data_IF_217875263984
#
_entry.id   IF_217875263984
#
_cell.length_a   1.000
_cell.length_b   1.000
_cell.length_c   1.000
_cell.angle_alpha   90.00
_cell.angle_beta   90.00
_cell.angle_gamma   90.00
#
_symmetry.space_group_name_H-M   'P 1'
#
loop_
_entity.id
_entity.type
_entity.pdbx_description
1 polymer ?
#
# COMPACT_ATOMS: atom_id res chain seq x y z
N UNK A 1 -24.17 -11.06 16.68
CA UNK A 1 -23.00 -11.40 16.93
C UNK A 1 -21.71 -10.96 15.65
N UNK A 2 -22.44 -11.12 14.38
CA UNK A 2 -22.08 -10.83 12.95
C UNK A 2 -21.56 -9.33 12.61
N UNK A 3 -22.48 -8.65 12.92
CA UNK A 3 -22.37 -7.30 13.15
C UNK A 3 -21.27 -6.84 14.05
N UNK A 4 -21.02 -7.26 14.64
CA UNK A 4 -19.61 -7.19 16.04
C UNK A 4 -18.14 -7.61 15.29
N UNK A 5 -18.50 -8.76 14.40
CA UNK A 5 -17.37 -9.55 13.88
C UNK A 5 -16.82 -8.61 12.71
N UNK A 6 -17.76 -7.72 11.59
CA UNK A 6 -17.77 -7.15 10.65
C UNK A 6 -16.95 -5.87 11.19
N UNK A 7 -17.81 -5.00 12.12
CA UNK A 7 -17.54 -3.78 12.85
C UNK A 7 -15.60 -3.81 13.17
N UNK A 8 -15.30 -5.23 13.74
CA UNK A 8 -13.68 -5.17 14.35
C UNK A 8 -13.10 -5.65 13.35
N UNK A 9 -13.67 -6.20 12.50
CA UNK A 9 -12.90 -6.28 11.06
C UNK A 9 -11.99 -5.22 10.16
N UNK A 10 -13.43 -4.29 10.54
CA UNK A 10 -13.18 -3.08 9.65
C UNK A 10 -12.56 -1.99 10.44
N UNK A 11 -12.33 -2.08 11.82
CA UNK A 11 -11.48 -0.93 12.80
C UNK A 11 -10.11 -1.86 12.47
N UNK A 12 -9.58 -3.40 12.40
CA UNK A 12 -8.46 -3.69 12.11
C UNK A 12 -7.78 -3.71 11.08
N UNK A 13 -8.75 -3.04 10.07
CA UNK A 13 -7.96 -2.75 8.87
C UNK A 13 -7.69 -1.73 8.92
N UNK A 14 -8.61 -0.60 9.27
CA UNK A 14 -8.40 0.92 9.14
C UNK A 14 -6.96 1.19 10.19
N UNK A 15 -6.74 0.07 11.52
CA UNK A 15 -5.18 0.08 12.46
C UNK A 15 -4.53 -0.13 11.56
N UNK A 16 -4.61 -0.94 10.89
CA UNK A 16 -3.36 -1.78 9.91
C UNK A 16 -3.04 -0.97 8.64
N UNK A 17 -3.96 -0.10 8.26
CA UNK A 17 -3.50 0.66 7.11
C UNK A 17 -2.61 1.80 7.63
N UNK A 18 -3.29 2.26 8.69
CA UNK A 18 -2.76 3.62 9.66
C UNK A 18 -1.02 3.33 10.20
N UNK A 19 -1.24 1.88 10.42
CA UNK A 19 0.29 1.70 10.82
C UNK A 19 1.28 1.08 9.80
N UNK A 20 0.95 0.78 8.77
CA UNK A 20 1.39 0.29 7.59
C UNK A 20 2.83 0.55 7.33
N UNK A 21 3.25 2.48 7.78
CA UNK A 21 4.29 2.51 7.42
C UNK A 21 5.34 2.46 8.39
N UNK A 22 5.00 1.89 9.45
CA UNK A 22 6.19 1.25 10.48
C UNK A 22 5.72 -0.16 10.80
N UNK A 23 5.03 -0.54 10.24
CA UNK A 23 4.89 -2.21 10.59
C UNK A 23 6.11 -2.83 9.72
N UNK A 24 6.50 -4.23 10.34
CA UNK A 24 7.62 -4.61 9.48
C UNK A 24 6.52 -5.99 8.96
N UNK A 25 7.28 -5.98 7.38
CA UNK A 25 6.35 -6.79 6.94
C UNK A 25 6.92 -8.22 6.95
N UNK A 26 5.99 -8.85 7.06
CA UNK A 26 6.21 -10.53 7.23
C UNK A 26 6.37 -11.20 6.20
N UNK A 27 6.22 -10.65 4.85
CA UNK A 27 5.99 -11.16 3.55
C UNK A 27 7.29 -10.54 2.96
N UNK A 28 8.22 -11.51 2.42
CA UNK A 28 9.97 -11.12 2.35
C UNK A 28 10.17 -11.88 0.91
N UNK A 29 10.19 -11.61 -0.36
CA UNK A 29 10.61 -11.65 -1.50
C UNK A 29 11.95 -11.80 -1.86
N UNK A 30 12.66 -12.45 -2.41
CA UNK A 30 14.47 -12.31 -3.41
C UNK A 30 13.86 -11.27 -4.14
N UNK A 31 12.74 -10.85 -4.76
CA UNK A 31 12.32 -9.91 -5.58
C UNK A 31 12.33 -8.97 -5.05
N UNK A 32 12.00 -8.71 -4.13
CA UNK A 32 11.61 -7.42 -3.33
C UNK A 32 12.93 -7.05 -2.79
N UNK A 33 13.88 -7.95 -2.13
CA UNK A 33 14.64 -7.70 -1.72
C UNK A 33 16.00 -7.17 -3.34
N UNK A 34 15.93 -7.64 -4.09
CA UNK A 34 17.16 -6.93 -5.12
C UNK A 34 16.21 -5.63 -5.46
N UNK A 35 15.10 -5.60 -5.91
CA UNK A 35 14.50 -4.07 -5.82
C UNK A 35 14.86 -3.46 -4.78
N UNK A 36 14.89 -3.31 -3.90
CA UNK A 36 15.23 -2.61 -3.18
C UNK A 36 16.81 -2.22 -3.17
N UNK A 37 17.64 -3.41 -3.04
CA UNK A 37 19.02 -2.90 -3.32
C UNK A 37 19.49 -1.87 -4.25
N UNK A 38 18.35 -2.87 -5.91
CA UNK A 38 18.51 -1.87 -6.75
C UNK A 38 18.21 -0.26 -6.71
N UNK A 39 17.23 -0.02 -5.96
CA UNK A 39 17.08 1.73 -5.36
C UNK A 39 17.75 2.12 -4.85
N UNK A 40 18.65 1.57 -4.17
CA UNK A 40 19.56 2.23 -2.95
C UNK A 40 20.55 2.47 -3.66
N UNK A 41 21.37 1.56 -4.64
CA UNK A 41 22.05 1.73 -5.93
C UNK A 41 21.60 3.12 -6.61
N UNK A 42 20.80 3.15 -7.18
CA UNK A 42 20.85 4.26 -7.90
C UNK A 42 20.30 5.56 -7.31
N UNK A 43 19.84 5.35 -5.88
CA UNK A 43 19.50 6.66 -5.06
C UNK A 43 20.87 7.17 -4.69
N UNK A 44 22.13 6.67 -4.26
CA UNK A 44 23.40 6.75 -4.62
C UNK A 44 24.01 8.01 -6.02
N UNK A 45 23.96 7.31 -6.78
CA UNK A 45 24.00 7.69 -8.12
C UNK A 45 23.32 8.79 -8.60
N UNK A 46 21.63 8.87 -8.00
CA UNK A 46 21.30 10.04 -8.42
C UNK A 46 21.73 11.31 -7.55
N UNK A 47 21.95 11.27 -6.10
CA UNK A 47 22.38 12.17 -5.41
C UNK A 47 23.58 12.78 -6.19
N UNK A 48 24.72 11.73 -6.26
CA UNK A 48 26.02 12.47 -7.40
C UNK A 48 25.57 13.24 -8.29
N UNK A 49 24.90 13.01 -8.90
CA UNK A 49 24.61 13.67 -10.36
C UNK A 49 23.46 14.64 -9.96
N UNK A 50 22.81 14.98 -9.30
CA UNK A 50 21.65 15.50 -9.30
C UNK A 50 22.36 17.28 -7.89
N UNK A 51 23.63 16.43 -7.18
CA UNK A 51 24.71 18.06 -6.81
C UNK A 51 25.25 18.66 -8.46
N UNK A 52 25.52 18.05 -8.98
CA UNK A 52 25.86 18.88 -10.36
C UNK A 52 25.18 19.40 -11.33
N UNK A 53 23.65 19.75 -10.87
CA UNK A 53 22.85 20.22 -11.90
C UNK A 53 22.83 21.66 -11.53
N UNK A 54 22.26 22.74 -12.18
CA UNK A 54 21.61 23.92 -11.66
C UNK A 54 20.40 23.67 -10.77
N UNK A 55 20.74 24.50 -9.79
CA UNK A 55 19.80 24.67 -8.52
C UNK A 55 18.17 24.65 -9.09
N UNK A 56 17.94 25.94 -9.92
CA UNK A 56 16.57 25.66 -10.28
C UNK A 56 16.43 24.35 -10.88
N UNK A 57 16.68 23.92 -11.66
CA UNK A 57 16.50 22.51 -12.50
C UNK A 57 16.43 21.47 -11.01
N UNK A 58 17.54 21.50 -10.50
CA UNK A 58 17.48 20.21 -9.49
C UNK A 58 16.23 20.76 -8.18
N UNK A 59 15.80 22.15 -8.13
CA UNK A 59 14.64 21.89 -7.28
C UNK A 59 13.55 21.09 -8.09
N UNK A 60 13.22 21.38 -9.34
CA UNK A 60 12.03 20.84 -9.73
C UNK A 60 11.82 19.16 -10.45
N UNK A 61 13.86 18.60 -10.23
CA UNK A 61 14.07 17.49 -10.12
C UNK A 61 13.36 17.15 -9.07
N UNK A 62 13.89 17.04 -7.80
CA UNK A 62 13.49 16.75 -6.64
C UNK A 62 12.01 16.73 -5.98
N UNK A 63 11.01 17.63 -7.13
CA UNK A 63 9.41 17.46 -6.59
C UNK A 63 9.25 16.68 -7.48
N UNK A 64 9.68 16.39 -8.66
CA UNK A 64 9.40 15.03 -9.31
C UNK A 64 9.48 13.67 -8.34
N UNK A 65 10.51 13.69 -7.72
CA UNK A 65 10.88 12.61 -7.32
C UNK A 65 10.12 12.20 -6.33
N UNK A 66 9.82 13.29 -5.09
CA UNK A 66 9.23 13.31 -4.17
C UNK A 66 7.05 12.59 -4.48
N UNK A 67 6.87 13.35 -5.88
CA UNK A 67 5.67 13.03 -6.33
C UNK A 67 5.71 11.97 -6.76
N UNK A 68 7.02 11.02 -7.14
CA UNK A 68 6.55 9.62 -7.36
C UNK A 68 6.62 9.08 -6.23
N UNK A 69 7.47 9.15 -5.49
CA UNK A 69 7.46 8.88 -3.82
C UNK A 69 6.28 8.65 -3.05
N UNK A 70 5.32 9.84 -3.17
CA UNK A 70 3.99 9.52 -2.63
C UNK A 70 3.25 9.17 -3.60
N UNK A 71 3.18 8.88 -4.65
CA UNK A 71 2.63 8.26 -5.71
C UNK A 71 2.72 6.91 -5.91
N UNK A 72 3.39 6.21 -5.56
CA UNK A 72 4.28 4.66 -4.77
C UNK A 72 3.80 4.19 -3.40
N UNK A 73 3.73 5.48 -2.55
CA UNK A 73 2.80 5.03 -1.72
C UNK A 73 1.75 4.63 -1.47
N UNK A 74 1.31 5.30 -2.14
CA UNK A 74 -0.49 5.48 -2.39
C UNK A 74 -0.76 4.63 -2.88
N UNK A 75 -0.09 3.98 -4.39
CA UNK A 75 -0.49 2.74 -5.09
C UNK A 75 -0.19 1.16 -3.85
N UNK A 76 1.12 1.66 -3.39
CA UNK A 76 0.94 0.39 -2.17
C UNK A 76 -0.66 0.39 -1.19
N UNK A 77 -0.54 1.44 -0.74
CA UNK A 77 -1.88 1.18 0.08
C UNK A 77 -2.85 1.15 -0.76
N UNK A 78 -3.32 1.19 -2.00
CA UNK A 78 -4.15 0.81 -2.65
C UNK A 78 -4.29 -0.66 -2.50
N UNK A 79 -2.89 -1.02 -3.37
CA UNK A 79 -2.63 -3.03 -3.40
C UNK A 79 -2.76 -3.67 -2.46
N UNK A 80 -2.30 -3.23 -1.21
CA UNK A 80 -3.12 -3.46 -0.16
C UNK A 80 -4.28 -3.59 0.34
N UNK A 81 -5.46 -2.83 0.13
CA UNK A 81 -6.59 -2.27 0.31
C UNK A 81 -7.41 -3.78 -0.38
N UNK A 82 -6.62 -3.31 -1.99
CA UNK A 82 -7.56 -4.54 -2.89
C UNK A 82 -7.13 -5.89 -2.68
N UNK A 83 -6.00 -6.57 -2.08
CA UNK A 83 -5.71 -7.60 -1.16
C UNK A 83 -6.83 -8.17 -0.20
N UNK A 84 -6.90 -7.20 0.68
CA UNK A 84 -7.94 -7.32 1.60
C UNK A 84 -9.06 -7.76 0.88
N UNK A 85 -9.49 -7.12 0.64
CA UNK A 85 -10.99 -7.29 -0.89
C UNK A 85 -10.67 -8.71 -1.64
N UNK A 86 -10.00 -9.46 -1.73
CA UNK A 86 -9.50 -9.87 -2.81
C UNK A 86 -9.76 -11.05 -1.57
N UNK A 87 -9.14 -11.39 -1.39
CA UNK A 87 -8.84 -12.53 0.21
C UNK A 87 -10.31 -12.78 0.73
N UNK A 88 -11.15 -11.59 1.03
CA UNK A 88 -12.49 -11.59 1.50
C UNK A 88 -13.67 -12.33 0.36
N UNK A 89 -13.67 -11.87 -0.70
CA UNK A 89 -14.13 -12.39 -1.51
C UNK A 89 -13.96 -13.74 -1.94
N UNK A 90 -13.16 -14.06 -1.92
CA UNK A 90 -12.65 -15.62 -2.42
C UNK A 90 -13.04 -16.50 -0.77
N UNK A 91 -12.74 -15.72 -0.07
CA UNK A 91 -13.55 -16.73 1.47
C UNK A 91 -14.99 -16.67 1.28
N UNK A 92 -15.91 -15.44 0.56
CA UNK A 92 -16.92 -15.84 0.19
C UNK A 92 -17.36 -16.76 -0.85
N UNK A 93 -16.80 -17.01 -1.85
CA UNK A 93 -16.25 -17.71 -3.03
C UNK A 93 -16.55 -18.97 -2.38
N UNK A 94 -15.32 -19.83 -1.29
CA UNK A 94 -15.54 -20.76 -1.34
C UNK A 94 -16.29 -21.30 0.18
N UNK A 95 -17.23 -20.21 0.40
CA UNK A 95 -18.21 -20.75 1.73
C UNK A 95 -17.64 -20.57 2.94
N UNK A 96 -17.06 -20.07 3.09
CA UNK A 96 -16.04 -19.87 4.46
C UNK A 96 -16.74 -18.70 5.31
N UNK A 97 -16.73 -17.43 4.28
CA UNK A 97 -17.37 -16.31 4.96
C UNK A 97 -18.96 -16.25 3.91
N UNK A 98 -19.90 -15.66 5.04
CA UNK A 98 -21.09 -15.87 4.22
C UNK A 98 -21.19 -14.34 3.66
N UNK A 99 -21.86 -14.20 2.72
CA UNK A 99 -22.23 -12.52 2.23
C UNK A 99 -23.43 -12.06 3.21
N UNK A 100 -23.01 -11.48 3.28
CA UNK A 100 -23.76 -10.17 4.44
C UNK A 100 -24.33 -8.20 4.03
N UNK A 101 -24.88 -7.86 4.69
CA UNK A 101 -25.28 -6.67 4.18
C UNK A 101 -23.76 -5.75 4.83
N UNK A 102 -23.23 -6.67 5.74
CA UNK A 102 -22.22 -5.96 7.11
C UNK A 102 -21.00 -6.03 6.12
N UNK A 103 -20.95 -7.05 5.26
CA UNK A 103 -19.54 -7.64 4.62
C UNK A 103 -19.83 -6.54 3.53
N UNK A 104 -20.94 -6.25 2.89
CA UNK A 104 -21.04 -5.08 1.57
C UNK A 104 -20.65 -4.09 2.34
N UNK A 105 -21.04 -4.17 3.20
CA UNK A 105 -20.73 -2.10 3.81
C UNK A 105 -19.36 -2.00 3.74
N UNK A 106 -18.73 -2.76 4.67
CA UNK A 106 -17.25 -2.85 4.82
C UNK A 106 -16.46 -2.93 3.15
N UNK A 107 -17.39 -3.66 2.20
CA UNK A 107 -16.61 -3.83 0.97
C UNK A 107 -16.40 -2.43 -0.21
N UNK A 108 -17.88 -2.03 0.29
CA UNK A 108 -18.15 -0.36 -0.43
C UNK A 108 -17.31 0.24 0.12
N UNK A 109 -16.61 0.18 1.59
CA UNK A 109 -16.02 1.48 2.05
C UNK A 109 -14.86 1.47 1.16
N UNK A 110 -14.37 0.91 0.49
CA UNK A 110 -12.97 0.08 -0.29
C UNK A 110 -13.04 0.54 -1.83
N UNK A 111 -13.95 -0.08 -2.01
CA UNK A 111 -14.77 0.16 -3.56
C UNK A 111 -14.68 1.57 -3.98
N UNK A 112 -14.51 1.25 -5.45
CA UNK A 112 -14.63 2.93 -6.19
C UNK A 112 -15.93 2.97 -6.61
N UNK A 113 -16.61 3.93 -6.50
CA UNK A 113 -18.30 4.01 -6.44
C UNK A 113 -18.65 3.99 -8.19
#
# INVERSE_FOLDING_TARGET
MEKLVWSKVKQSLEVLRCEDIDRESRVDTDEFRMARQNLQDKSMIYRQCIAAVEEVKQEKIKDYVEALKEYSFEECQQSYLQGIVDCMLILCGAGILKPQKELETVLQAFLRP
#
